data_IF_078975909385
#
_entry.id   IF_078975909385
#
_cell.length_a   1.000
_cell.length_b   1.000
_cell.length_c   1.000
_cell.angle_alpha   90.00
_cell.angle_beta   90.00
_cell.angle_gamma   90.00
#
_symmetry.space_group_name_H-M   'P 1'
#
loop_
_entity.id
_entity.type
_entity.pdbx_description
1 polymer ?
#
# COMPACT_ATOMS: atom_id res chain seq x y z
N UNK A 1 -20.08 -33.08 13.98
CA UNK A 1 -20.06 -31.64 14.33
C UNK A 1 -18.63 -31.18 14.36
N UNK A 2 -17.81 -30.56 13.84
CA UNK A 2 -16.55 -30.34 14.00
C UNK A 2 -16.47 -28.86 14.52
N UNK A 3 -15.95 -28.79 15.54
CA UNK A 3 -15.54 -27.67 16.80
C UNK A 3 -14.38 -26.97 15.97
N UNK A 4 -14.78 -26.06 15.18
CA UNK A 4 -13.32 -25.03 14.98
C UNK A 4 -13.34 -23.88 16.15
N UNK A 5 -11.92 -23.60 16.45
CA UNK A 5 -11.24 -23.45 17.92
C UNK A 5 -11.80 -21.91 17.67
N UNK A 6 -12.38 -20.97 17.93
CA UNK A 6 -12.31 -19.59 18.46
C UNK A 6 -10.65 -19.34 19.11
N UNK A 7 -10.41 -18.16 18.24
CA UNK A 7 -8.33 -18.17 19.10
C UNK A 7 -8.95 -16.52 18.98
N UNK A 8 -9.23 -15.74 19.26
CA UNK A 8 -8.79 -14.76 20.96
C UNK A 8 -7.85 -13.32 19.92
N UNK A 9 -8.44 -12.80 20.25
CA UNK A 9 -7.78 -11.17 20.17
C UNK A 9 -6.63 -11.24 20.19
N UNK A 10 -5.45 -10.62 19.94
CA UNK A 10 -4.32 -9.67 20.49
C UNK A 10 -4.46 -8.81 19.76
N UNK A 11 -4.60 -7.42 21.11
CA UNK A 11 -4.78 -6.21 21.31
C UNK A 11 -2.81 -5.90 21.62
N UNK A 12 -2.54 -5.82 20.38
CA UNK A 12 -1.32 -4.66 20.06
C UNK A 12 -1.04 -3.40 20.21
N UNK A 13 -1.10 -2.77 20.97
CA UNK A 13 -0.80 -1.51 22.03
C UNK A 13 0.66 -1.04 21.62
N UNK A 14 0.81 -0.55 20.48
CA UNK A 14 1.95 0.06 19.64
C UNK A 14 1.99 0.35 17.68
N UNK A 15 0.14 0.82 17.64
CA UNK A 15 0.40 1.76 15.95
C UNK A 15 1.31 0.77 14.76
N UNK A 16 0.74 -0.29 14.64
CA UNK A 16 1.42 -1.27 13.73
C UNK A 16 0.42 -2.17 13.78
N UNK A 17 -0.81 -1.82 12.59
CA UNK A 17 -1.85 -2.74 11.82
C UNK A 17 -0.85 -4.24 11.56
N UNK A 18 -1.30 -5.34 12.32
CA UNK A 18 -1.09 -6.58 11.65
C UNK A 18 -1.25 -6.97 10.06
N UNK A 19 -0.45 -7.98 9.47
CA UNK A 19 -1.03 -7.93 8.14
C UNK A 19 -1.85 -9.01 8.21
N UNK A 20 -3.20 -9.16 8.32
CA UNK A 20 -4.08 -10.48 8.19
C UNK A 20 -4.08 -10.50 6.49
N UNK A 21 -3.77 -11.92 6.15
CA UNK A 21 -4.17 -12.45 4.75
C UNK A 21 -3.50 -12.11 3.50
N UNK A 22 -2.23 -11.85 2.93
CA UNK A 22 -2.37 -12.73 1.46
C UNK A 22 -1.20 -13.81 1.96
N UNK A 23 -1.59 -14.92 1.29
CA UNK A 23 -0.93 -16.07 0.93
C UNK A 23 0.36 -15.50 0.79
N UNK A 24 1.73 -15.90 1.40
CA UNK A 24 3.03 -16.53 1.00
C UNK A 24 2.82 -17.90 -0.01
N UNK A 25 2.43 -16.88 -1.47
CA UNK A 25 2.94 -17.72 -2.23
C UNK A 25 4.25 -18.16 -2.48
N UNK A 26 4.78 -19.35 -2.01
CA UNK A 26 5.95 -20.16 -2.55
C UNK A 26 6.35 -19.78 -3.68
N UNK A 27 6.97 -19.04 -4.16
CA UNK A 27 7.99 -18.93 -5.60
C UNK A 27 9.27 -18.60 -5.42
N UNK A 28 10.26 -19.08 -5.29
CA UNK A 28 11.69 -19.04 -5.25
C UNK A 28 11.60 -18.23 -6.85
N UNK A 29 12.74 -17.09 -7.02
CA UNK A 29 13.26 -16.62 -7.78
C UNK A 29 12.41 -15.10 -8.25
N UNK A 30 11.99 -14.34 -7.68
CA UNK A 30 11.73 -13.07 -7.70
C UNK A 30 12.95 -11.77 -8.33
N UNK A 31 12.51 -11.56 -9.46
CA UNK A 31 13.25 -10.38 -9.84
C UNK A 31 12.91 -9.60 -9.19
N UNK A 32 14.17 -8.29 -8.61
CA UNK A 32 14.54 -7.19 -7.93
C UNK A 32 13.06 -6.20 -7.99
N UNK A 33 11.94 -6.38 -9.52
CA UNK A 33 10.89 -6.13 -9.93
C UNK A 33 9.91 -6.25 -9.10
N UNK A 34 9.88 -7.62 -9.21
CA UNK A 34 8.60 -8.66 -8.71
C UNK A 34 8.84 -8.29 -6.99
N UNK A 35 9.83 -7.87 -6.69
CA UNK A 35 9.92 -7.87 -5.16
C UNK A 35 9.57 -6.60 -4.93
N UNK A 36 10.03 -5.64 -5.61
CA UNK A 36 9.13 -4.38 -5.27
C UNK A 36 7.61 -4.14 -5.73
N UNK A 37 7.33 -5.04 -6.60
CA UNK A 37 5.92 -4.58 -6.97
C UNK A 37 4.94 -5.20 -6.27
N UNK A 38 5.55 -6.57 -5.16
CA UNK A 38 4.86 -7.21 -4.22
C UNK A 38 4.80 -6.18 -3.01
N UNK A 39 6.35 -5.79 -2.77
CA UNK A 39 6.10 -4.56 -1.46
C UNK A 39 5.31 -3.41 -1.53
N UNK A 40 5.00 -3.10 -2.79
CA UNK A 40 4.46 -1.66 -2.86
C UNK A 40 3.04 -2.04 -2.68
N UNK A 41 2.47 -3.13 -3.60
CA UNK A 41 1.14 -3.44 -3.59
C UNK A 41 0.77 -3.79 -2.10
N UNK A 42 1.43 -4.10 -1.37
CA UNK A 42 1.15 -4.13 -0.04
C UNK A 42 1.05 -2.96 1.05
N UNK A 43 2.10 -2.11 1.03
CA UNK A 43 1.91 -1.21 1.34
C UNK A 43 0.93 -0.06 1.09
N UNK A 44 0.70 0.19 -0.55
CA UNK A 44 -0.85 0.31 -1.00
C UNK A 44 -1.87 0.23 -0.62
N UNK A 45 -2.34 -1.49 -0.24
CA UNK A 45 -3.19 -1.83 0.24
C UNK A 45 -3.95 -1.77 1.75
N UNK A 46 -2.76 -1.85 2.23
CA UNK A 46 -2.71 -1.30 4.24
C UNK A 46 -2.72 0.24 3.79
N UNK A 47 -2.50 1.11 3.06
CA UNK A 47 -2.93 2.70 3.07
C UNK A 47 -4.23 2.81 2.87
N UNK A 48 -4.64 1.66 1.34
CA UNK A 48 -6.08 2.21 1.23
C UNK A 48 -6.98 1.72 2.41
N UNK A 49 -6.32 0.67 3.50
CA UNK A 49 -7.40 -0.14 4.36
C UNK A 49 -7.73 1.13 5.70
N UNK A 50 -5.91 1.65 5.64
CA UNK A 50 -6.12 2.84 6.97
C UNK A 50 -7.36 4.07 6.64
N UNK A 51 -7.29 4.41 5.47
CA UNK A 51 -8.42 5.86 5.00
C UNK A 51 -9.73 4.95 4.18
N UNK A 52 -10.28 3.62 4.15
CA UNK A 52 -11.11 3.14 3.81
C UNK A 52 -12.53 4.03 4.56
N UNK A 53 -12.00 3.82 5.66
CA UNK A 53 -12.90 4.27 6.86
C UNK A 53 -13.25 5.95 7.43
N UNK A 54 -11.84 6.68 6.47
CA UNK A 54 -11.66 7.90 6.62
C UNK A 54 -12.32 8.99 5.40
N UNK A 55 -12.83 9.66 5.51
CA UNK A 55 -12.77 11.19 4.25
C UNK A 55 -12.17 11.76 4.28
N UNK A 56 -11.38 10.96 2.54
CA UNK A 56 -10.04 11.52 2.49
C UNK A 56 -10.58 13.72 1.88
N UNK A 57 -9.26 14.48 2.03
CA UNK A 57 -9.57 15.90 1.63
C UNK A 57 -9.19 15.50 -0.07
N UNK A 58 -10.06 16.27 -0.86
CA UNK A 58 -9.76 16.71 -2.45
C UNK A 58 -8.32 16.23 -2.78
N UNK A 59 -7.39 17.15 -2.27
CA UNK A 59 -6.55 17.24 -2.63
C UNK A 59 -5.61 15.50 -2.12
N UNK A 60 -5.75 14.82 -1.21
CA UNK A 60 -5.17 13.54 -0.16
C UNK A 60 -6.08 12.52 -1.36
N UNK A 61 -7.30 12.29 -2.06
CA UNK A 61 -8.05 11.87 -2.83
C UNK A 61 -7.57 12.02 -4.49
N UNK A 62 -6.83 13.47 -4.88
CA UNK A 62 -6.75 13.58 -5.85
C UNK A 62 -5.13 13.09 -6.21
N UNK A 63 -4.35 12.82 -4.91
CA UNK A 63 -2.85 12.57 -4.98
C UNK A 63 -3.00 11.01 -4.66
N UNK A 64 -3.75 9.79 -4.16
CA UNK A 64 -4.18 8.72 -4.68
C UNK A 64 -4.72 8.37 -5.68
N UNK A 65 -5.33 9.36 -6.03
CA UNK A 65 -5.84 8.96 -7.89
C UNK A 65 -4.48 8.35 -8.32
N UNK A 66 -3.64 9.61 -8.53
CA UNK A 66 -2.47 9.56 -9.08
C UNK A 66 -1.45 8.58 -8.95
N UNK A 67 -1.18 8.45 -7.59
CA UNK A 67 -0.56 6.88 -7.21
C UNK A 67 -1.12 5.61 -8.00
N UNK A 68 -2.43 5.40 -8.27
CA UNK A 68 -2.86 3.99 -8.97
C UNK A 68 -2.62 4.26 -10.26
N UNK A 69 -2.80 5.29 -10.49
CA UNK A 69 -2.82 5.44 -12.14
C UNK A 69 -0.87 5.80 -12.39
N UNK A 70 0.26 5.70 -11.79
CA UNK A 70 1.54 5.57 -11.82
C UNK A 70 1.59 4.15 -11.48
N UNK A 71 0.86 3.57 -10.64
CA UNK A 71 1.24 2.21 -10.21
C UNK A 71 0.47 1.32 -11.61
N UNK A 72 -0.37 1.56 -12.10
CA UNK A 72 -0.50 0.85 -13.25
C UNK A 72 0.21 0.89 -14.08
N UNK A 73 0.89 2.61 -14.65
CA UNK A 73 1.90 2.53 -16.04
C UNK A 73 2.76 1.67 -15.58
N UNK A 74 3.63 1.80 -14.01
CA UNK A 74 4.76 1.13 -13.64
C UNK A 74 4.71 -0.52 -14.11
N UNK A 75 3.11 -1.12 -13.79
CA UNK A 75 3.18 -2.67 -14.02
C UNK A 75 3.59 -3.05 -15.37
N UNK A 76 2.68 -1.82 -16.27
CA UNK A 76 2.79 -2.32 -17.53
C UNK A 76 4.01 -1.68 -18.19
N UNK A 77 5.03 -1.15 -17.72
CA UNK A 77 6.45 -1.00 -18.71
C UNK A 77 7.19 -1.81 -18.43
N UNK A 78 8.12 -2.04 -19.51
CA UNK A 78 9.20 -2.49 -19.88
C UNK A 78 10.24 -2.38 -19.07
N UNK A 79 11.15 -3.70 -19.14
CA UNK A 79 12.25 -3.06 -18.10
C UNK A 79 13.40 -2.23 -18.42
N UNK A 80 13.21 -1.48 -19.84
CA UNK A 80 14.23 -0.61 -20.12
C UNK A 80 13.38 0.93 -19.43
N UNK A 81 12.67 0.92 -19.74
CA UNK A 81 11.94 2.36 -18.63
C UNK A 81 11.10 2.18 -17.60
N UNK A 82 11.91 0.71 -16.56
CA UNK A 82 11.15 0.53 -15.58
C UNK A 82 11.45 1.41 -14.17
N UNK A 83 12.74 1.62 -14.33
CA UNK A 83 13.16 2.57 -13.38
C UNK A 83 13.00 4.30 -13.31
N UNK A 84 12.96 5.02 -14.20
CA UNK A 84 11.77 5.79 -14.71
C UNK A 84 10.76 6.11 -14.37
N UNK A 85 9.80 5.00 -14.73
CA UNK A 85 8.34 4.91 -14.21
C UNK A 85 8.33 4.45 -12.79
N UNK A 86 9.06 3.59 -12.13
CA UNK A 86 9.25 3.61 -10.31
C UNK A 86 9.64 4.79 -9.69
N UNK A 87 10.91 5.80 -10.43
CA UNK A 87 10.43 6.67 -9.98
C UNK A 87 9.39 8.22 -10.16
N UNK A 88 8.69 7.82 -10.59
CA UNK A 88 7.33 8.61 -11.25
C UNK A 88 6.43 8.03 -9.98
N UNK A 89 6.40 7.04 -10.25
CA UNK A 89 5.30 6.35 -8.56
C UNK A 89 6.17 6.48 -7.25
N UNK A 90 6.98 6.37 -7.04
CA UNK A 90 7.58 6.99 -6.04
C UNK A 90 7.42 8.49 -5.54
N UNK A 91 6.85 9.72 -6.41
CA UNK A 91 7.16 11.00 -6.32
C UNK A 91 5.62 11.14 -6.37
N UNK A 92 4.99 10.14 -6.98
CA UNK A 92 3.45 10.38 -6.15
C UNK A 92 3.15 9.52 -5.10
N UNK A 93 3.49 8.77 -4.68
CA UNK A 93 3.50 8.10 -3.66
C UNK A 93 4.06 8.88 -2.07
N UNK A 94 5.00 9.27 -2.37
CA UNK A 94 5.55 10.69 -1.57
C UNK A 94 4.92 11.54 -0.95
N UNK A 95 4.26 12.14 -2.63
CA UNK A 95 3.49 13.50 -2.82
C UNK A 95 1.84 12.85 -1.30
N UNK A 96 1.33 11.44 -1.96
CA UNK A 96 -0.06 11.33 -1.33
C UNK A 96 0.61 11.25 0.08
N UNK A 97 1.75 10.50 0.64
CA UNK A 97 1.87 10.73 1.93
C UNK A 97 1.99 12.10 2.67
N UNK A 98 2.68 12.46 1.83
CA UNK A 98 2.79 14.39 2.25
C UNK A 98 1.12 14.48 3.14
N UNK A 99 0.77 14.48 1.71
CA UNK A 99 -0.87 15.34 2.10
C UNK A 99 -1.49 14.40 3.31
N UNK A 100 -2.06 13.07 3.11
CA UNK A 100 -2.27 12.03 4.58
C UNK A 100 -1.69 12.55 5.61
N UNK A 101 -0.23 12.71 5.43
CA UNK A 101 0.66 13.33 6.54
C UNK A 101 -0.19 15.13 6.97
N UNK A 102 -0.29 15.59 6.81
CA UNK A 102 -0.98 17.06 6.54
C UNK A 102 -2.24 16.89 7.42
N UNK A 103 -3.33 16.00 6.50
CA UNK A 103 -4.59 15.75 6.75
C UNK A 103 -4.65 15.27 8.26
N UNK A 104 -3.94 14.13 8.73
CA UNK A 104 -4.25 13.74 9.75
C UNK A 104 -3.49 14.25 11.15
N UNK A 105 -2.14 14.86 10.88
CA UNK A 105 -1.44 15.74 11.21
C UNK A 105 -2.30 16.86 12.28
N UNK A 106 -3.51 17.68 11.59
CA UNK A 106 -4.02 19.11 11.68
C UNK A 106 -5.44 18.26 12.64
N UNK A 107 -5.59 16.82 12.69
CA UNK A 107 -6.66 16.53 13.58
C UNK A 107 -6.19 16.09 14.87
N UNK A 108 -4.93 16.38 15.06
CA UNK A 108 -3.99 16.03 16.62
C UNK A 108 -4.47 17.29 17.65
#
# INVERSE_FOLDING_TARGET
MNTIVKAATIALALGLVAPQAMAASDTANNSPRDVYEQKMNTEMQNQEAIFSDKELSEEASAAWQKVEENWKALSESADENWEDAKETFQQSWDDFQAKWKEMTSDQS
#
